data_IF_508165873555
#
_entry.id   IF_508165873555
#
_cell.length_a   1.000
_cell.length_b   1.000
_cell.length_c   1.000
_cell.angle_alpha   90.00
_cell.angle_beta   90.00
_cell.angle_gamma   90.00
#
_symmetry.space_group_name_H-M   'P 1'
#
loop_
_entity.id
_entity.type
_entity.pdbx_description
1 polymer ?
#
# COMPACT_ATOMS: atom_id res chain seq x y z
N UNK A 1 3.13 -0.57 16.83
CA UNK A 1 4.13 -1.80 16.88
C UNK A 1 2.89 -2.56 17.69
N UNK A 2 2.62 -1.80 18.97
CA UNK A 2 1.82 -2.65 19.83
C UNK A 2 0.30 -3.26 19.03
N UNK A 3 -0.22 -2.41 18.14
CA UNK A 3 -1.27 -2.41 17.50
C UNK A 3 -1.22 -3.95 16.45
N UNK A 4 0.28 -3.50 15.41
CA UNK A 4 0.33 -4.38 14.28
C UNK A 4 0.24 -5.62 15.20
N UNK A 5 1.09 -5.95 16.29
CA UNK A 5 1.42 -7.44 16.75
C UNK A 5 0.12 -7.54 17.08
N UNK A 6 -0.77 -7.12 18.01
CA UNK A 6 -1.65 -7.73 18.60
C UNK A 6 -3.20 -7.68 17.44
N UNK A 7 -2.94 -7.45 16.43
CA UNK A 7 -3.42 -7.18 15.48
C UNK A 7 -3.32 -8.63 13.93
N UNK A 8 -2.26 -8.57 14.40
CA UNK A 8 -1.45 -9.64 13.37
C UNK A 8 -1.59 -9.35 12.13
N UNK A 9 -1.20 -7.92 11.54
CA UNK A 9 -0.97 -6.80 10.56
C UNK A 9 0.10 -7.11 9.72
N UNK A 10 0.33 -8.17 8.96
CA UNK A 10 1.47 -8.73 8.48
C UNK A 10 2.07 -7.65 7.17
N UNK A 11 1.66 -7.08 6.97
CA UNK A 11 1.28 -6.35 5.51
C UNK A 11 0.70 -4.59 5.10
N UNK A 12 1.91 -3.77 5.33
CA UNK A 12 1.62 -2.20 4.92
C UNK A 12 1.58 -2.00 3.41
N UNK A 13 0.47 -1.47 2.87
CA UNK A 13 0.32 -0.68 1.66
C UNK A 13 0.34 0.69 1.90
N UNK A 14 1.25 1.36 0.90
CA UNK A 14 1.58 2.70 1.21
C UNK A 14 1.20 3.18 -0.65
N UNK A 15 -0.03 3.78 -0.88
CA UNK A 15 0.34 4.77 -2.34
C UNK A 15 0.69 5.75 -2.50
N UNK A 16 1.49 6.20 -3.77
CA UNK A 16 2.28 7.56 -3.39
C UNK A 16 1.84 8.06 -4.63
N UNK A 17 0.39 8.70 -5.24
CA UNK A 17 0.58 9.21 -6.87
C UNK A 17 0.46 11.26 -6.80
N UNK A 18 0.70 11.51 -8.11
CA UNK A 18 0.76 12.72 -8.13
C UNK A 18 -0.41 12.92 -7.85
N UNK A 19 -0.53 14.63 -7.49
CA UNK A 19 -2.49 15.07 -7.75
C UNK A 19 -2.36 16.78 -8.28
N UNK A 20 -3.44 16.53 -9.33
CA UNK A 20 -3.58 18.08 -9.86
C UNK A 20 -3.31 18.96 -8.57
N UNK A 21 -3.00 20.05 -9.18
CA UNK A 21 -2.84 21.01 -8.31
C UNK A 21 -1.76 21.23 -6.96
N UNK A 22 -1.05 19.73 -6.71
CA UNK A 22 0.01 20.39 -6.09
C UNK A 22 1.37 20.15 -6.80
N UNK A 23 2.46 21.07 -6.48
CA UNK A 23 3.26 21.24 -6.98
C UNK A 23 4.67 20.69 -6.48
N UNK A 24 5.21 19.82 -7.90
CA UNK A 24 5.87 19.14 -6.70
C UNK A 24 7.41 18.71 -8.01
N UNK A 25 8.38 18.56 -7.65
CA UNK A 25 9.45 18.71 -8.96
C UNK A 25 9.43 17.54 -9.47
N UNK A 26 8.94 16.53 -9.19
CA UNK A 26 8.25 15.37 -10.37
C UNK A 26 6.78 15.31 -10.63
N UNK A 27 6.51 14.85 -11.83
CA UNK A 27 5.22 15.21 -12.10
C UNK A 27 4.40 13.54 -12.40
N UNK A 28 3.14 13.54 -12.60
CA UNK A 28 2.95 12.22 -12.93
C UNK A 28 2.89 10.58 -12.46
N UNK A 29 3.75 10.85 -10.84
CA UNK A 29 4.12 9.53 -10.19
C UNK A 29 2.89 8.90 -9.47
N UNK A 30 2.92 7.42 -9.98
CA UNK A 30 2.32 6.13 -9.63
C UNK A 30 2.60 5.29 -9.09
N UNK A 31 3.36 5.40 -7.57
CA UNK A 31 4.00 3.88 -7.26
C UNK A 31 3.13 3.45 -5.79
N UNK A 32 3.22 2.18 -5.59
CA UNK A 32 2.58 1.57 -4.76
C UNK A 32 3.80 0.31 -4.25
N UNK A 33 3.99 1.05 -2.75
CA UNK A 33 4.76 0.13 -2.10
C UNK A 33 4.45 -0.81 -0.81
N UNK A 34 4.68 -1.97 -0.94
CA UNK A 34 4.44 -3.29 -0.09
C UNK A 34 5.52 -3.53 0.65
N UNK A 35 5.19 -3.71 1.95
CA UNK A 35 5.83 -3.43 2.86
C UNK A 35 5.67 -4.75 4.23
N UNK A 36 6.65 -5.48 4.35
CA UNK A 36 6.47 -6.33 5.12
C UNK A 36 6.80 -5.50 6.73
N UNK A 37 5.69 -6.12 7.71
CA UNK A 37 5.41 -5.14 8.83
C UNK A 37 5.64 -5.81 10.01
N UNK A 38 5.75 -7.43 10.35
CA UNK A 38 6.17 -7.87 11.32
C UNK A 38 7.55 -8.18 11.79
N UNK A 39 8.88 -8.58 10.83
CA UNK A 39 10.13 -8.60 11.42
C UNK A 39 10.78 -7.92 10.62
N UNK A 40 12.19 -8.68 10.02
CA UNK A 40 13.50 -7.64 10.19
C UNK A 40 13.98 -7.00 11.10
N UNK A 41 14.51 -5.47 10.86
CA UNK A 41 15.29 -4.59 11.98
C UNK A 41 14.22 -3.76 13.07
N UNK A 42 12.83 -4.01 12.84
CA UNK A 42 12.03 -3.63 13.49
C UNK A 42 11.47 -4.57 14.69
N UNK A 43 12.31 -5.79 14.89
CA UNK A 43 11.74 -6.78 15.58
C UNK A 43 12.10 -6.12 17.12
N UNK A 44 13.20 -5.41 17.49
CA UNK A 44 13.83 -4.72 18.21
C UNK A 44 14.64 -5.34 19.41
N UNK A 45 15.26 -6.73 18.75
CA UNK A 45 15.95 -7.81 19.28
C UNK A 45 17.33 -7.11 19.28
N UNK A 46 17.96 -5.98 20.56
CA UNK A 46 19.14 -5.89 20.71
C UNK A 46 19.00 -6.17 22.15
N UNK A 47 20.62 -5.99 22.46
CA UNK A 47 21.71 -6.38 23.66
C UNK A 47 23.00 -5.53 23.64
N UNK A 48 23.28 -5.51 25.16
CA UNK A 48 24.96 -5.12 25.24
C UNK A 48 25.41 -6.18 26.24
N UNK A 49 25.89 -6.73 24.87
CA UNK A 49 27.27 -8.18 25.74
C UNK A 49 28.21 -7.97 26.73
N UNK A 50 28.32 -6.46 26.38
CA UNK A 50 30.00 -5.61 26.73
C UNK A 50 29.49 -4.16 26.54
N UNK A 51 29.71 -3.78 27.85
CA UNK A 51 29.75 -2.21 27.87
C UNK A 51 30.42 -1.95 26.59
N UNK A 52 29.89 -0.94 25.87
CA UNK A 52 29.83 -0.06 24.78
C UNK A 52 29.75 -0.99 23.46
N UNK A 53 29.30 -2.82 23.18
CA UNK A 53 29.10 -3.00 21.79
C UNK A 53 28.11 -3.73 21.73
N UNK A 54 27.03 -2.94 21.22
CA UNK A 54 25.05 -3.37 21.28
C UNK A 54 25.15 -4.38 19.65
N UNK A 55 24.68 -5.11 19.67
CA UNK A 55 24.08 -6.27 18.63
C UNK A 55 22.63 -5.99 18.53
N UNK A 56 21.99 -6.00 17.40
CA UNK A 56 20.78 -5.62 16.66
C UNK A 56 20.88 -7.27 15.29
N UNK A 57 19.43 -8.08 16.13
CA UNK A 57 19.44 -9.11 15.50
C UNK A 57 18.24 -8.54 14.69
N UNK A 58 18.75 -9.00 13.60
CA UNK A 58 17.95 -8.94 11.76
C UNK A 58 17.17 -10.52 11.56
N UNK A 59 16.31 -10.40 12.06
CA UNK A 59 15.34 -11.88 11.60
C UNK A 59 14.07 -11.63 9.82
N UNK A 60 14.82 -12.44 9.37
CA UNK A 60 13.76 -12.80 8.13
C UNK A 60 13.43 -14.15 8.12
N UNK A 61 11.83 -14.35 7.78
CA UNK A 61 11.99 -15.86 7.98
C UNK A 61 10.82 -15.69 6.38
N UNK A 62 11.44 -17.15 5.82
CA UNK A 62 10.67 -17.80 4.71
C UNK A 62 9.41 -17.51 4.50
N UNK A 63 8.40 -17.66 5.54
CA UNK A 63 7.06 -18.04 5.93
C UNK A 63 6.97 -16.63 5.87
N UNK A 64 6.86 -15.31 6.37
CA UNK A 64 6.61 -14.14 6.53
C UNK A 64 7.23 -13.58 4.53
N UNK A 65 8.00 -13.78 4.17
CA UNK A 65 8.90 -13.32 3.04
C UNK A 65 7.51 -13.70 1.96
N UNK A 66 7.61 -14.92 2.06
CA UNK A 66 6.20 -15.66 1.34
C UNK A 66 5.11 -14.86 1.44
N UNK A 67 4.51 -14.67 2.51
CA UNK A 67 3.49 -13.65 2.75
C UNK A 67 3.03 -12.61 2.02
N UNK A 68 4.12 -12.14 2.32
CA UNK A 68 4.28 -10.51 1.30
C UNK A 68 4.33 -10.21 -0.03
N UNK A 69 5.15 -11.15 -0.22
CA UNK A 69 5.44 -10.99 -1.79
C UNK A 69 4.15 -11.85 -2.53
N UNK A 70 3.42 -12.78 -2.02
CA UNK A 70 2.06 -13.39 -2.45
C UNK A 70 1.34 -12.33 -2.61
N UNK A 71 0.84 -11.94 -1.46
CA UNK A 71 0.12 -10.70 -1.36
C UNK A 71 0.61 -9.16 -2.46
N UNK A 72 1.58 -9.28 -2.61
CA UNK A 72 2.43 -7.54 -3.74
C UNK A 72 1.88 -8.32 -4.87
N UNK A 73 2.45 -9.49 -5.30
CA UNK A 73 1.36 -9.76 -6.64
C UNK A 73 -0.07 -10.18 -6.84
N UNK A 74 -0.62 -10.56 -6.07
CA UNK A 74 -2.31 -10.54 -5.76
C UNK A 74 -2.34 -9.41 -5.79
N UNK A 75 -2.12 -8.76 -5.07
CA UNK A 75 -2.76 -7.27 -5.47
C UNK A 75 -2.35 -6.15 -6.66
N UNK A 76 -0.78 -6.50 -7.24
CA UNK A 76 -0.74 -5.83 -8.84
C UNK A 76 -1.73 -6.94 -9.66
N UNK A 77 -2.28 -8.03 -9.95
CA UNK A 77 -2.69 -8.72 -10.81
C UNK A 77 -4.43 -7.89 -10.40
N UNK A 78 -4.79 -8.14 -9.27
CA UNK A 78 -6.10 -7.29 -8.73
C UNK A 78 -6.51 -5.35 -9.54
N UNK A 79 -5.09 -5.10 -9.37
CA UNK A 79 -5.04 -3.28 -9.82
C UNK A 79 -4.28 -2.92 -10.59
N UNK A 80 -4.26 -4.25 -11.68
CA UNK A 80 -4.18 -4.24 -13.27
C UNK A 80 -2.58 -3.50 -13.33
N UNK A 81 -1.37 -3.81 -11.96
CA UNK A 81 -0.11 -3.29 -12.06
C UNK A 81 0.20 -4.42 -13.19
N UNK A 82 1.83 -3.99 -13.71
CA UNK A 82 2.46 -4.58 -14.65
C UNK A 82 4.06 -4.73 -14.20
N UNK A 83 4.32 -4.08 -13.04
CA UNK A 83 5.90 -4.38 -12.70
C UNK A 83 5.82 -4.56 -11.20
N UNK A 84 6.38 -5.35 -10.50
CA UNK A 84 6.78 -5.77 -9.03
C UNK A 84 7.84 -5.69 -8.67
N UNK A 85 8.92 -4.95 -8.19
CA UNK A 85 10.44 -4.65 -7.80
C UNK A 85 10.78 -5.06 -6.72
N UNK A 86 11.59 -6.32 -6.33
CA UNK A 86 12.01 -6.64 -4.81
C UNK A 86 12.80 -5.74 -4.56
N UNK A 87 13.13 -4.97 -3.60
CA UNK A 87 14.20 -4.45 -2.88
C UNK A 87 14.56 -4.91 -1.55
N UNK A 88 16.11 -4.90 -2.07
CA UNK A 88 16.35 -5.42 -0.89
C UNK A 88 18.51 -4.95 -1.04
N UNK A 89 19.03 -5.50 0.11
CA UNK A 89 20.73 -5.31 -0.10
C UNK A 89 21.17 -6.37 0.11
N UNK A 90 21.00 -7.06 -0.93
CA UNK A 90 21.47 -8.88 -0.63
C UNK A 90 22.86 -8.96 -0.99
N UNK A 91 23.81 -7.90 -1.55
CA UNK A 91 25.08 -7.85 -2.16
C UNK A 91 25.81 -7.50 -0.62
N UNK A 92 25.37 -6.98 0.48
CA UNK A 92 25.66 -7.57 2.00
C UNK A 92 25.00 -8.08 2.45
N UNK A 93 23.64 -8.43 3.14
CA UNK A 93 23.00 -9.16 3.38
C UNK A 93 22.90 -10.42 3.10
N UNK A 94 23.68 -11.34 2.35
CA UNK A 94 23.72 -12.55 1.44
C UNK A 94 22.61 -13.61 2.08
N UNK A 95 22.38 -14.01 3.41
CA UNK A 95 21.19 -14.74 3.78
C UNK A 95 19.87 -14.32 4.54
N UNK A 96 20.02 -13.08 5.12
CA UNK A 96 18.76 -13.16 6.15
C UNK A 96 18.26 -11.67 3.95
N UNK A 97 18.32 -11.30 3.30
CA UNK A 97 18.04 -10.46 2.19
C UNK A 97 17.99 -11.39 1.31
N UNK A 98 19.28 -12.06 0.83
CA UNK A 98 19.10 -13.01 0.05
C UNK A 98 17.65 -14.11 -0.14
N UNK A 99 17.59 -14.65 1.32
CA UNK A 99 16.36 -15.21 1.46
C UNK A 99 15.12 -14.62 1.08
N UNK A 100 14.81 -13.47 1.28
CA UNK A 100 13.67 -12.45 1.03
C UNK A 100 13.70 -12.21 -0.26
N UNK A 101 15.14 -12.15 -1.14
CA UNK A 101 14.95 -12.42 -2.71
C UNK A 101 14.25 -13.24 -3.37
N UNK A 102 15.13 -14.20 -2.76
CA UNK A 102 15.08 -15.88 -3.63
C UNK A 102 13.52 -16.21 -3.02
N UNK A 103 12.67 -15.88 -1.81
CA UNK A 103 11.37 -16.40 -2.01
C UNK A 103 10.54 -15.27 -2.85
N UNK A 104 10.87 -14.00 -2.96
CA UNK A 104 10.17 -13.17 -3.60
C UNK A 104 9.84 -13.44 -5.28
N UNK A 105 11.05 -14.27 -5.86
CA UNK A 105 11.57 -14.77 -7.28
C UNK A 105 10.87 -15.82 -7.77
N UNK A 106 10.85 -16.66 -6.10
CA UNK A 106 9.83 -17.96 -6.54
C UNK A 106 8.23 -17.85 -6.80
N UNK A 107 8.00 -17.20 -5.63
CA UNK A 107 6.50 -16.26 -5.83
C UNK A 107 6.33 -15.63 -7.09
N UNK A 108 7.28 -14.83 -7.55
CA UNK A 108 6.73 -14.06 -8.78
C UNK A 108 6.61 -15.38 -10.38
N UNK A 109 7.11 -16.68 -10.17
CA UNK A 109 7.50 -17.53 -11.36
C UNK A 109 5.71 -18.40 -11.47
N UNK A 110 4.66 -17.66 -10.01
CA UNK A 110 3.27 -18.31 -10.01
C UNK A 110 2.15 -17.12 -10.97
N UNK A 111 3.06 -16.41 -11.49
CA UNK A 111 2.41 -15.08 -11.84
C UNK A 111 3.17 -14.26 -13.39
N UNK A 112 3.23 -14.95 -14.08
CA UNK A 112 4.02 -15.10 -14.93
C UNK A 112 3.17 -13.84 -16.00
N UNK A 113 1.91 -13.03 -15.86
CA UNK A 113 1.73 -11.92 -16.21
C UNK A 113 1.91 -10.83 -16.17
N UNK A 114 2.94 -10.56 -14.49
CA UNK A 114 3.45 -9.22 -14.03
C UNK A 114 4.78 -9.42 -14.31
N UNK A 115 5.65 -8.92 -14.27
CA UNK A 115 6.92 -7.94 -14.72
C UNK A 115 7.68 -8.16 -13.57
N UNK A 116 8.88 -8.79 -13.18
CA UNK A 116 9.69 -9.23 -11.66
C UNK A 116 10.89 -8.63 -11.93
N UNK A 117 11.26 -7.57 -10.98
CA UNK A 117 13.24 -7.35 -11.65
C UNK A 117 13.59 -7.06 -9.57
N UNK A 118 14.26 -6.78 -9.49
CA UNK A 118 15.11 -6.70 -8.20
C UNK A 118 16.17 -5.71 -8.05
N UNK A 119 16.44 -5.03 -7.11
CA UNK A 119 16.81 -3.39 -7.14
C UNK A 119 17.66 -3.22 -5.79
N UNK A 120 18.50 -3.35 -5.37
CA UNK A 120 19.80 -2.70 -4.16
C UNK A 120 19.21 -1.20 -3.80
N UNK A 121 18.71 -1.24 -2.36
CA UNK A 121 17.85 -0.31 -1.72
C UNK A 121 18.63 1.15 -1.88
N UNK A 122 20.11 0.85 -1.99
CA UNK A 122 20.86 2.16 -2.24
C UNK A 122 20.31 2.73 -4.00
N UNK A 123 20.49 1.58 -4.59
CA UNK A 123 20.43 2.19 -6.30
C UNK A 123 19.05 2.51 -6.52
N UNK A 124 17.98 1.98 -5.54
CA UNK A 124 16.70 2.17 -5.37
C UNK A 124 16.14 3.72 -4.96
N UNK A 125 16.77 4.36 -3.87
CA UNK A 125 17.04 5.59 -3.41
C UNK A 125 17.36 6.64 -4.66
N UNK A 126 18.24 6.08 -5.19
CA UNK A 126 19.24 7.36 -6.24
C UNK A 126 18.26 6.98 -7.42
N UNK A 127 17.34 6.00 -7.67
CA UNK A 127 17.07 6.04 -8.88
C UNK A 127 15.19 6.93 -8.33
N UNK A 128 14.69 6.30 -7.42
CA UNK A 128 13.39 7.26 -6.74
C UNK A 128 13.39 8.31 -7.30
N UNK A 129 14.80 9.74 -6.76
CA UNK A 129 14.89 10.85 -6.63
C UNK A 129 14.99 11.28 -7.88
N UNK A 130 15.48 10.72 -8.84
CA UNK A 130 16.29 10.95 -10.37
C UNK A 130 15.39 10.52 -11.38
N UNK A 131 14.32 9.52 -11.12
CA UNK A 131 13.49 8.86 -12.26
C UNK A 131 12.08 7.49 -11.60
N UNK A 132 11.81 8.60 -10.94
CA UNK A 132 10.49 8.11 -10.03
C UNK A 132 9.85 7.12 -11.18
N UNK A 133 9.36 7.32 -12.21
CA UNK A 133 8.74 6.83 -13.64
C UNK A 133 8.93 5.09 -13.50
N UNK A 134 9.83 5.08 -13.38
CA UNK A 134 10.59 3.40 -13.70
C UNK A 134 9.74 2.48 -12.95
N UNK A 135 8.91 2.55 -11.22
CA UNK A 135 8.53 2.27 -10.43
C UNK A 135 6.70 1.94 -10.47
N UNK A 136 6.57 1.09 -10.28
CA UNK A 136 5.38 0.32 -10.31
C UNK A 136 4.98 -0.04 -9.15
N UNK A 137 5.30 -1.04 -8.82
CA UNK A 137 5.52 -1.66 -7.07
C UNK A 137 6.56 -2.01 -6.38
N UNK A 138 6.64 -1.64 -5.70
CA UNK A 138 7.71 -2.18 -4.78
C UNK A 138 7.73 -3.19 -3.67
N UNK A 139 8.20 -4.22 -3.63
CA UNK A 139 8.33 -5.12 -2.17
C UNK A 139 9.20 -4.95 -1.54
N UNK A 140 9.31 -4.97 -0.09
CA UNK A 140 10.44 -4.42 1.00
C UNK A 140 10.36 -5.64 2.11
N UNK A 141 11.17 -5.38 2.35
CA UNK A 141 11.72 -5.39 4.15
C UNK A 141 10.82 -4.42 4.98
N UNK A 142 11.40 -4.83 5.96
CA UNK A 142 10.54 -3.71 7.07
C UNK A 142 11.17 -2.50 7.19
N UNK A 143 12.47 -2.32 7.67
CA UNK A 143 12.96 -1.10 7.24
C UNK A 143 12.67 -0.64 6.29
N UNK A 144 13.08 -1.16 4.98
CA UNK A 144 13.86 -0.68 3.42
C UNK A 144 12.12 0.06 3.41
N UNK A 145 10.94 -0.72 3.47
CA UNK A 145 9.61 0.00 2.80
C UNK A 145 9.52 1.23 3.75
N UNK A 146 9.80 1.44 5.36
CA UNK A 146 10.26 2.44 5.91
C UNK A 146 10.21 3.99 5.35
N UNK A 147 12.12 3.47 5.10
CA UNK A 147 12.70 4.25 4.01
C UNK A 147 12.39 4.99 3.11
N UNK A 148 11.53 3.83 2.06
CA UNK A 148 10.92 4.07 0.72
C UNK A 148 10.08 4.90 0.94
N UNK A 149 9.42 4.50 2.13
CA UNK A 149 7.68 5.16 1.96
C UNK A 149 7.88 6.55 2.18
N UNK A 150 8.61 6.88 2.98
CA UNK A 150 8.93 8.22 3.34
C UNK A 150 9.46 9.15 2.08
N UNK A 151 10.42 8.61 1.38
CA UNK A 151 10.83 8.93 -0.24
C UNK A 151 9.82 9.18 -1.32
N UNK A 152 9.52 8.52 -1.48
CA UNK A 152 8.09 8.39 -1.97
C UNK A 152 7.09 9.82 -1.75
N UNK A 153 6.51 9.48 -0.68
CA UNK A 153 5.75 10.19 0.47
C UNK A 153 6.40 12.05 -0.35
N UNK A 154 7.54 12.07 -0.45
CA UNK A 154 8.05 13.45 -0.45
C UNK A 154 8.20 13.77 -1.75
N UNK A 155 8.17 12.85 -2.73
CA UNK A 155 7.85 13.00 -4.53
C UNK A 155 7.02 13.22 -4.32
N UNK A 156 5.83 13.16 -4.28
CA UNK A 156 4.36 13.30 -4.26
C UNK A 156 3.65 14.42 -3.68
N UNK A 157 4.56 15.58 -3.05
CA UNK A 157 3.72 16.68 -1.85
C UNK A 157 4.18 16.58 -0.70
N UNK A 158 4.71 15.62 -0.25
CA UNK A 158 4.54 15.35 1.41
C UNK A 158 3.63 14.24 1.62
N UNK A 159 3.77 13.96 3.35
CA UNK A 159 3.12 13.28 3.98
C UNK A 159 1.41 13.51 4.30
N UNK A 160 1.07 14.79 4.11
CA UNK A 160 -0.12 15.03 3.95
C UNK A 160 -1.08 14.30 2.63
N UNK A 161 -0.26 13.55 2.30
CA UNK A 161 -1.11 13.16 0.69
C UNK A 161 -0.62 12.03 0.49
N UNK A 162 -0.12 10.84 1.51
CA UNK A 162 0.36 9.57 1.79
C UNK A 162 -0.62 8.92 2.29
N UNK A 163 -1.40 7.35 1.47
CA UNK A 163 -2.42 6.86 1.79
C UNK A 163 -1.50 5.65 2.45
N UNK A 164 -2.15 4.60 3.43
CA UNK A 164 -1.59 3.51 4.35
C UNK A 164 -2.69 3.02 5.05
N UNK A 165 -2.48 1.73 4.48
CA UNK A 165 -3.32 0.41 4.97
C UNK A 165 -2.54 -0.87 5.45
N UNK A 166 -2.52 -1.11 7.06
CA UNK A 166 -2.13 -2.29 7.67
C UNK A 166 -3.03 -3.34 7.12
N UNK A 167 -3.09 -4.39 7.06
CA UNK A 167 -3.59 -5.77 6.15
C UNK A 167 -2.86 -7.20 7.51
N UNK A 168 -3.67 -7.97 8.25
CA UNK A 168 -3.66 -8.88 8.09
C UNK A 168 -4.60 -9.91 7.70
N UNK A 169 -4.68 -11.42 8.60
CA UNK A 169 -5.54 -11.83 7.74
C UNK A 169 -7.07 -12.06 8.20
N UNK A 170 -7.20 -11.44 9.71
CA UNK A 170 -8.37 -11.21 10.12
C UNK A 170 -8.35 -9.45 10.25
N UNK A 171 -7.85 -8.46 10.32
CA UNK A 171 -8.01 -7.39 10.68
C UNK A 171 -7.06 -6.40 9.82
N UNK A 172 -7.80 -5.09 9.17
CA UNK A 172 -7.08 -4.00 8.56
C UNK A 172 -7.17 -2.90 9.44
N UNK A 173 -6.22 -1.89 9.71
CA UNK A 173 -6.21 -1.05 9.85
C UNK A 173 -5.75 0.00 8.77
N UNK A 174 -6.43 1.19 8.78
CA UNK A 174 -6.28 2.37 8.00
C UNK A 174 -5.96 2.72 8.58
N UNK A 175 -4.68 3.97 8.14
CA UNK A 175 -4.25 4.90 8.85
C UNK A 175 -3.23 5.82 7.50
N UNK A 176 -2.58 7.19 8.10
CA UNK A 176 -2.03 8.14 7.17
C UNK A 176 -0.59 7.41 6.42
N UNK A 177 -0.34 7.12 5.62
CA UNK A 177 0.84 6.55 4.84
C UNK A 177 2.24 6.85 5.54
N UNK A 178 2.71 8.01 5.80
CA UNK A 178 3.70 8.07 6.60
C UNK A 178 2.99 8.46 8.48
N UNK A 179 4.36 7.97 9.43
CA UNK A 179 3.63 8.41 10.99
C UNK A 179 4.15 9.58 11.49
N UNK A 180 3.43 11.08 10.26
CA UNK A 180 4.34 11.65 11.09
C UNK A 180 3.59 12.99 11.92
N UNK A 181 3.70 13.07 13.33
CA UNK A 181 2.88 13.42 14.31
C UNK A 181 2.62 14.61 14.60
N UNK A 182 3.04 15.68 13.52
CA UNK A 182 2.51 16.96 13.02
C UNK A 182 2.32 17.50 14.46
N UNK A 183 3.61 17.16 15.39
CA UNK A 183 3.37 17.69 16.95
C UNK A 183 3.63 19.81 16.61
N UNK A 184 4.15 20.16 15.78
CA UNK A 184 4.67 21.49 15.71
C UNK A 184 2.87 21.87 15.23
N UNK A 185 1.98 21.40 14.70
CA UNK A 185 0.96 22.25 14.10
C UNK A 185 -0.60 21.72 15.29
N UNK A 186 0.02 21.12 16.41
CA UNK A 186 -0.96 21.15 17.71
C UNK A 186 -1.75 22.75 17.94
N UNK A 187 -3.60 22.36 17.63
CA UNK A 187 -4.28 23.57 18.15
C UNK A 187 -3.82 24.43 17.19
N UNK A 188 -3.21 24.66 16.07
CA UNK A 188 -3.44 25.48 14.83
C UNK A 188 -4.03 25.88 13.81
N UNK A 189 -4.84 24.58 13.73
CA UNK A 189 -6.27 24.43 12.84
C UNK A 189 -5.06 24.45 11.44
N UNK A 190 -4.25 24.15 10.96
CA UNK A 190 -3.16 24.43 9.63
C UNK A 190 -3.11 22.75 9.43
N UNK A 191 -3.54 21.70 9.74
CA UNK A 191 -2.99 20.51 9.18
C UNK A 191 -4.15 19.98 8.01
N UNK A 192 -3.02 19.14 7.64
CA UNK A 192 -3.44 18.97 5.87
C UNK A 192 -4.63 17.78 6.07
N UNK A 193 -5.90 17.31 6.24
CA UNK A 193 -6.68 16.45 6.43
C UNK A 193 -6.52 15.33 5.35
N UNK A 194 -6.02 15.67 3.70
CA UNK A 194 -6.43 14.94 2.82
C UNK A 194 -5.69 13.68 2.85
N UNK A 195 -4.67 13.32 3.13
CA UNK A 195 -4.25 11.98 3.84
C UNK A 195 -4.87 10.51 4.37
N UNK A 196 -5.69 11.42 5.35
CA UNK A 196 -6.71 10.91 6.52
C UNK A 196 -8.41 10.47 5.63
N UNK A 197 -8.45 11.59 4.85
CA UNK A 197 -9.84 11.47 4.08
C UNK A 197 -9.63 10.34 2.96
N UNK A 198 -8.58 10.34 2.28
CA UNK A 198 -8.07 9.44 1.58
C UNK A 198 -8.08 8.20 1.64
N UNK A 199 -7.39 7.46 3.32
CA UNK A 199 -7.41 6.58 3.91
C UNK A 199 -8.56 5.88 4.41
N UNK A 200 -10.00 6.54 4.80
CA UNK A 200 -10.83 6.83 4.80
C UNK A 200 -11.98 6.04 3.53
N UNK A 201 -11.18 6.82 2.43
CA UNK A 201 -12.02 6.48 0.91
C UNK A 201 -11.77 4.77 0.70
N UNK A 202 -10.31 4.18 1.15
CA UNK A 202 -9.69 3.02 0.87
C UNK A 202 -10.31 1.98 2.10
N UNK A 203 -10.70 2.49 3.72
CA UNK A 203 -11.31 1.47 4.33
C UNK A 203 -13.08 1.49 3.60
N UNK A 204 -13.67 2.59 3.07
CA UNK A 204 -15.03 2.39 2.78
C UNK A 204 -14.89 1.51 1.81
N UNK A 205 -13.60 1.31 0.65
CA UNK A 205 -13.73 0.73 -0.57
C UNK A 205 -13.55 -0.88 0.27
N UNK A 206 -12.89 -0.79 0.90
CA UNK A 206 -12.43 -2.22 1.68
C UNK A 206 -13.59 -3.37 2.29
N UNK A 207 -14.50 -2.57 3.20
CA UNK A 207 -15.80 -2.83 3.52
C UNK A 207 -16.70 -3.40 2.53
N UNK A 208 -17.33 -2.87 1.32
CA UNK A 208 -17.71 -2.77 0.45
C UNK A 208 -17.60 -4.19 -0.49
N UNK A 209 -16.42 -3.97 -0.44
CA UNK A 209 -15.76 -6.02 -1.26
C UNK A 209 -16.05 -6.50 -0.27
N UNK A 210 -15.95 -6.35 1.22
CA UNK A 210 -16.37 -7.33 2.22
C UNK A 210 -17.65 -7.83 2.20
N UNK A 211 -18.56 -6.46 1.84
CA UNK A 211 -20.22 -7.13 2.03
C UNK A 211 -20.20 -7.88 0.89
N UNK A 212 -19.82 -7.87 -0.59
CA UNK A 212 -20.41 -8.09 -1.74
C UNK A 212 -19.62 -9.75 -1.85
N UNK A 213 -18.60 -9.85 -1.38
CA UNK A 213 -18.21 -11.18 -1.15
C UNK A 213 -18.77 -12.34 -0.14
N UNK A 214 -19.75 -11.38 1.28
CA UNK A 214 -20.31 -11.90 2.13
C UNK A 214 -21.62 -12.08 1.56
N UNK A 215 -22.57 -11.42 0.42
CA UNK A 215 -23.43 -11.44 -0.06
C UNK A 215 -23.26 -12.38 -0.85
N UNK A 216 -22.27 -12.69 -1.87
CA UNK A 216 -21.97 -14.08 -2.93
C UNK A 216 -22.10 -15.18 -2.05
N UNK A 217 -21.16 -15.36 -0.67
CA UNK A 217 -21.36 -16.59 0.28
C UNK A 217 -22.69 -16.94 0.66
N UNK A 218 -23.30 -15.82 1.02
CA UNK A 218 -24.74 -15.61 1.26
C UNK A 218 -25.71 -16.46 0.33
N UNK A 219 -25.51 -15.99 -0.29
CA UNK A 219 -26.55 -16.19 -1.54
C UNK A 219 -26.69 -18.08 -1.43
N UNK A 220 -25.46 -18.67 -1.70
CA UNK A 220 -25.12 -19.78 -1.86
C UNK A 220 -25.76 -20.35 -0.33
N UNK A 221 -25.59 -19.98 0.84
CA UNK A 221 -26.42 -20.62 2.25
C UNK A 221 -28.06 -19.74 2.31
N UNK A 222 -28.42 -19.01 1.37
CA UNK A 222 -29.60 -18.70 1.57
C UNK A 222 -30.32 -19.52 0.19
N UNK A 223 -30.39 -20.03 -0.58
CA UNK A 223 -30.77 -20.63 -2.05
C UNK A 223 -31.68 -21.80 -0.77
N UNK A 224 -31.67 -22.19 0.01
CA UNK A 224 -33.22 -22.65 0.90
C UNK A 224 -34.02 -22.21 1.54
N UNK A 225 -34.07 -20.80 1.31
CA UNK A 225 -35.08 -19.97 2.31
C UNK A 225 -36.29 -18.90 1.28
N UNK A 226 -36.13 -19.10 0.19
CA UNK A 226 -37.55 -18.45 -0.77
C UNK A 226 -37.30 -17.43 -1.01
N UNK A 227 -36.15 -16.24 0.00
CA UNK A 227 -36.42 -14.99 -0.03
C UNK A 227 -35.42 -14.46 -1.44
N UNK A 228 -36.66 -14.18 -2.34
CA UNK A 228 -35.71 -14.01 -3.71
C UNK A 228 -35.66 -12.12 -3.81
N UNK A 229 -34.66 -12.14 -3.15
CA UNK A 229 -33.74 -10.43 -3.49
C UNK A 229 -34.10 -9.81 -4.94
N UNK A 230 -34.70 -9.78 -5.45
CA UNK A 230 -35.05 -8.96 -7.15
C UNK A 230 -34.54 -7.96 -7.06
N UNK A 231 -34.99 -6.86 -5.58
CA UNK A 231 -34.29 -5.72 -5.59
C UNK A 231 -32.70 -5.54 -5.27
N UNK A 232 -31.88 -6.02 -4.70
CA UNK A 232 -30.41 -5.80 -4.50
C UNK A 232 -30.02 -6.57 -5.73
N UNK A 233 -30.38 -7.24 -6.73
CA UNK A 233 -29.30 -7.79 -8.15
C UNK A 233 -29.43 -6.43 -8.89
N UNK A 234 -29.71 -5.72 -8.68
CA UNK A 234 -29.87 -4.13 -9.97
C UNK A 234 -28.96 -2.89 -9.36
N UNK A 235 -28.84 -2.76 -8.07
CA UNK A 235 -28.04 -2.18 -7.30
C UNK A 235 -26.80 -2.17 -7.28
N UNK A 236 -26.42 -3.65 -6.91
CA UNK A 236 -24.98 -3.95 -6.58
C UNK A 236 -23.95 -4.40 -7.79
N UNK A 237 -24.65 -4.56 -8.58
CA UNK A 237 -24.21 -4.87 -10.42
C UNK A 237 -24.04 -3.25 -10.50
N UNK A 238 -24.75 -2.10 -10.43
CA UNK A 238 -24.39 -0.55 -10.82
C UNK A 238 -23.29 -0.23 -9.78
N UNK A 239 -23.39 -0.53 -8.50
CA UNK A 239 -22.34 0.20 -7.99
C UNK A 239 -20.75 -0.79 -7.68
N UNK A 240 -20.65 -1.83 -8.32
CA UNK A 240 -20.12 -2.83 -8.48
C UNK A 240 -18.84 -3.02 -9.64
N UNK A 241 -19.74 -3.06 -11.02
CA UNK A 241 -19.09 -2.70 -12.04
C UNK A 241 -19.38 -1.93 -13.03
N UNK A 242 -19.79 -0.70 -13.08
CA UNK A 242 -19.71 0.40 -13.65
C UNK A 242 -18.41 0.32 -15.42
N UNK A 243 -18.71 -1.23 -15.87
CA UNK A 243 -17.26 -1.19 -17.13
C UNK A 243 -17.28 0.09 -18.18
N UNK A 244 -18.00 1.32 -18.09
CA UNK A 244 -18.70 2.15 -18.93
C UNK A 244 -17.98 3.81 -18.75
N UNK A 245 -17.63 3.66 -17.96
CA UNK A 245 -16.80 5.17 -17.63
C UNK A 245 -15.82 5.10 -19.08
N UNK A 246 -16.54 5.52 -20.15
CA UNK A 246 -15.75 6.00 -21.15
C UNK A 246 -14.42 7.12 -21.21
N UNK A 247 -13.14 7.19 -21.22
CA UNK A 247 -12.52 7.61 -21.07
C UNK A 247 -12.27 8.85 -21.95
N UNK A 248 -13.41 9.93 -21.32
CA UNK A 248 -13.78 11.22 -21.59
C UNK A 248 -12.45 12.43 -20.84
N UNK A 249 -11.30 12.40 -21.92
CA UNK A 249 -10.25 13.19 -21.63
C UNK A 249 -9.99 14.44 -21.25
N UNK A 250 -11.06 15.10 -21.01
CA UNK A 250 -11.60 16.19 -20.70
C UNK A 250 -11.91 16.24 -18.87
N UNK A 251 -10.81 16.63 -18.11
CA UNK A 251 -11.15 17.80 -16.80
C UNK A 251 -11.54 17.48 -16.04
N UNK A 252 -11.83 15.67 -15.47
CA UNK A 252 -12.72 15.26 -14.54
C UNK A 252 -11.48 14.42 -13.90
N UNK A 253 -11.35 14.83 -12.57
CA UNK A 253 -10.12 14.32 -11.42
C UNK A 253 -10.65 12.97 -11.23
N UNK A 254 -10.07 11.61 -11.90
CA UNK A 254 -10.74 10.65 -11.24
C UNK A 254 -9.48 9.66 -9.96
N UNK A 255 -10.00 9.04 -8.61
CA UNK A 255 -9.40 8.51 -7.99
C UNK A 255 -9.19 7.43 -8.10
N UNK A 256 -8.14 6.63 -8.42
CA UNK A 256 -7.86 5.13 -8.11
C UNK A 256 -7.81 4.55 -7.04
N UNK A 257 -8.93 4.03 -6.28
CA UNK A 257 -8.77 3.38 -5.32
C UNK A 257 -8.27 1.68 -5.27
N UNK A 258 -8.07 1.32 -4.54
CA UNK A 258 -7.61 -0.53 -4.86
C UNK A 258 -9.18 -1.35 -4.77
N UNK A 259 -10.38 -0.46 -4.60
CA UNK A 259 -11.45 -1.16 -4.66
C UNK A 259 -12.27 -0.12 -5.53
N UNK A 260 -12.06 0.55 -6.63
CA UNK A 260 -12.69 1.28 -7.59
C UNK A 260 -12.32 3.00 -7.81
N UNK A 261 -12.45 3.06 -8.75
CA UNK A 261 -11.98 5.19 -9.27
C UNK A 261 -13.47 5.90 -9.36
N UNK A 262 -13.22 6.43 -7.89
CA UNK A 262 -13.80 7.39 -7.64
C UNK A 262 -13.93 8.79 -7.88
N UNK A 263 -14.98 9.50 -8.32
CA UNK A 263 -14.80 10.93 -8.33
C UNK A 263 -14.86 12.30 -7.36
N UNK A 264 -13.70 12.88 -7.38
CA UNK A 264 -13.23 13.63 -5.92
C UNK A 264 -14.70 14.78 -6.52
N UNK A 265 -14.68 15.09 -5.11
CA UNK A 265 -15.71 16.44 -4.94
C UNK A 265 -14.87 17.70 -5.27
N UNK A 266 -15.90 18.82 -6.06
CA UNK A 266 -14.86 20.31 -6.23
C UNK A 266 -14.49 20.53 -4.71
N UNK A 267 -15.14 20.51 -3.54
CA UNK A 267 -14.33 20.46 -2.04
C UNK A 267 -13.21 20.19 -1.69
N UNK A 268 -12.99 19.22 -1.78
CA UNK A 268 -11.83 17.84 -1.78
C UNK A 268 -10.97 18.44 -2.83
N UNK A 269 -11.30 19.05 -3.92
CA UNK A 269 -10.19 19.88 -4.71
C UNK A 269 -9.21 21.01 -4.27
N UNK A 270 -10.18 21.57 -3.56
CA UNK A 270 -9.44 22.80 -2.84
C UNK A 270 -8.77 22.72 -1.84
N UNK A 271 -8.76 21.85 -0.92
CA UNK A 271 -8.06 21.49 0.26
C UNK A 271 -6.76 20.75 -0.46
N UNK A 272 -6.71 20.44 -1.29
CA UNK A 272 -5.26 19.56 -2.04
C UNK A 272 -4.99 20.94 -2.41
N UNK A 273 -5.40 21.87 -3.42
CA UNK A 273 -4.24 23.32 -3.52
C UNK A 273 -3.93 24.36 -2.22
N UNK A 274 -4.57 23.72 -1.50
CA UNK A 274 -3.86 24.87 -0.26
C UNK A 274 -2.77 24.20 0.71
N UNK A 275 -2.62 23.26 0.05
CA UNK A 275 -0.72 22.97 1.00
C UNK A 275 -0.08 22.81 -0.22
#
# INVERSE_FOLDING_TARGET
MVIREALSLSTFVQRCYSFPGVTTRHDNIDIVIIRENTEGEYSRLEHENVPGVVESLKIITAKKSRKVAQFAFEYAVKHKRRLVTAVHKANIMKLSDGLFLNVCSEVAKSFPQIEFNSMIIDNCCMQLVSRPHQFDMMVLPNLYGNIVGNVAAGLVGGPGLACGMNLGDKHALFETGTRNSGRSLVGKNVANPFAILLTNADMLGYLVHIFCVYAHYGENSWAGSGFRGSCFHKQTNKLAYDRSLDVDTKTKMLWPSPFGVYKLSPQLDRIVRTT
#
